data_IF_390445636003
#
_entry.id   IF_390445636003
#
_cell.length_a   1.000
_cell.length_b   1.000
_cell.length_c   1.000
_cell.angle_alpha   90.00
_cell.angle_beta   90.00
_cell.angle_gamma   90.00
#
_symmetry.space_group_name_H-M   'P 1'
#
loop_
_entity.id
_entity.type
_entity.pdbx_description
1 polymer ?
#
# COMPACT_ATOMS: atom_id res chain seq x y z
N UNK A 1 3.23 -1.29 -23.13
CA UNK A 1 3.14 0.23 -21.42
C UNK A 1 2.06 0.11 -21.38
N UNK A 2 1.65 -0.64 -20.13
CA UNK A 2 0.00 -0.84 -19.39
C UNK A 2 0.26 0.63 -18.29
N UNK A 3 -0.91 2.03 -18.79
CA UNK A 3 -0.67 2.91 -17.95
C UNK A 3 -1.45 2.23 -16.36
N UNK A 4 -0.98 2.72 -15.41
CA UNK A 4 -1.46 1.92 -13.60
C UNK A 4 -1.60 3.08 -12.94
N UNK A 5 -3.03 3.02 -12.01
CA UNK A 5 -2.64 3.76 -10.95
C UNK A 5 -2.18 2.93 -9.43
N UNK A 6 -1.37 3.80 -8.75
CA UNK A 6 -1.12 3.07 -7.94
C UNK A 6 -1.72 3.63 -5.97
N UNK A 7 -1.83 2.71 -5.41
CA UNK A 7 -2.00 3.57 -3.68
C UNK A 7 -0.70 3.49 -2.72
N UNK A 8 -0.57 4.02 -2.26
CA UNK A 8 0.83 3.56 -1.22
C UNK A 8 0.60 4.19 0.16
N UNK A 9 0.91 3.74 1.10
CA UNK A 9 0.98 4.02 2.41
C UNK A 9 2.44 4.48 3.26
N UNK A 10 3.12 5.07 3.62
CA UNK A 10 4.37 4.75 4.27
C UNK A 10 4.06 4.67 5.92
N UNK A 11 5.13 4.37 6.64
CA UNK A 11 5.42 5.11 8.21
C UNK A 11 6.49 4.53 8.67
N UNK A 12 7.12 5.47 9.72
CA UNK A 12 8.70 5.09 10.35
C UNK A 12 8.15 4.04 11.58
N UNK A 13 9.17 3.43 12.13
CA UNK A 13 9.38 2.51 12.81
C UNK A 13 10.75 2.72 13.38
N UNK A 14 10.87 3.36 14.37
CA UNK A 14 12.93 3.64 14.75
C UNK A 14 13.20 4.53 13.76
N UNK A 15 14.33 4.07 13.38
CA UNK A 15 15.23 4.32 11.82
C UNK A 15 14.25 3.74 10.74
N UNK A 16 13.69 2.71 11.18
CA UNK A 16 13.03 2.40 9.54
C UNK A 16 12.01 2.48 8.93
N UNK A 17 11.83 2.92 7.37
CA UNK A 17 10.94 3.34 6.68
C UNK A 17 10.27 1.82 6.39
N UNK A 18 8.50 1.85 6.38
CA UNK A 18 7.67 1.15 5.70
C UNK A 18 7.29 1.22 4.68
N UNK A 19 6.97 0.97 3.33
CA UNK A 19 6.08 1.28 2.32
C UNK A 19 5.09 0.09 2.09
N UNK A 20 4.28 0.00 1.86
CA UNK A 20 2.96 -0.72 1.21
C UNK A 20 2.59 -0.05 0.14
N UNK A 21 2.52 -0.91 -0.81
CA UNK A 21 1.97 -0.05 -2.44
C UNK A 21 1.20 -1.14 -3.55
N UNK A 22 0.26 -0.87 -3.48
CA UNK A 22 -0.69 -1.33 -4.73
C UNK A 22 -1.18 -0.91 -5.51
N UNK A 23 -1.66 -1.81 -6.96
CA UNK A 23 -1.69 -1.03 -8.07
C UNK A 23 -2.94 -1.78 -8.81
N UNK A 24 -3.40 -1.27 -9.68
CA UNK A 24 -4.23 -1.67 -11.04
C UNK A 24 -3.77 -0.97 -12.24
N UNK A 25 -4.20 -1.53 -13.33
CA UNK A 25 -4.44 -0.99 -14.52
C UNK A 25 -5.33 0.25 -14.87
N UNK A 26 -5.33 1.28 -15.51
CA UNK A 26 -5.99 2.26 -15.88
C UNK A 26 -7.61 1.85 -15.85
N UNK A 27 -7.43 0.87 -16.64
CA UNK A 27 -9.38 0.13 -17.14
C UNK A 27 -9.70 -0.18 -16.19
N UNK A 28 -8.61 -0.73 -14.98
CA UNK A 28 -9.52 -1.65 -14.11
C UNK A 28 -9.46 -0.18 -12.26
N UNK A 29 -9.10 0.50 -12.56
CA UNK A 29 -9.15 1.93 -11.31
C UNK A 29 -10.45 2.05 -10.65
N UNK A 30 -11.32 2.34 -11.53
CA UNK A 30 -12.69 2.63 -10.93
C UNK A 30 -13.20 1.53 -10.09
N UNK A 31 -13.00 0.09 -10.28
CA UNK A 31 -13.57 -0.79 -9.76
C UNK A 31 -13.17 -1.20 -8.47
N UNK A 32 -11.02 -1.26 -8.60
CA UNK A 32 -10.21 -1.57 -7.93
C UNK A 32 -10.22 -0.41 -6.39
N UNK A 33 -10.55 0.95 -6.79
CA UNK A 33 -9.86 2.20 -6.03
C UNK A 33 -9.84 1.59 -4.55
N UNK A 34 -11.36 1.81 -4.31
CA UNK A 34 -12.02 1.17 -2.68
C UNK A 34 -11.19 0.38 -2.27
N UNK A 35 -10.85 -0.81 -3.06
CA UNK A 35 -10.28 -2.22 -2.54
C UNK A 35 -8.67 -1.83 -1.89
N UNK A 36 -8.05 -1.44 -3.10
CA UNK A 36 -6.63 -1.25 -2.69
C UNK A 36 -6.45 -0.43 -1.69
N UNK A 37 -7.24 0.85 -1.21
CA UNK A 37 -7.42 1.71 -0.05
C UNK A 37 -7.14 0.88 0.83
N UNK A 38 -8.61 -0.10 0.93
CA UNK A 38 -8.86 -0.73 1.91
C UNK A 38 -7.72 -1.55 2.44
N UNK A 39 -6.98 -2.11 1.21
CA UNK A 39 -5.92 -2.84 1.56
C UNK A 39 -4.77 -2.33 2.64
N UNK A 40 -3.99 -1.58 1.67
CA UNK A 40 -3.37 -0.59 1.97
C UNK A 40 -3.35 -0.50 3.35
N UNK A 41 -4.63 0.66 3.80
CA UNK A 41 -4.78 0.98 5.01
C UNK A 41 -4.77 -0.06 6.33
N UNK A 42 -5.14 -1.41 6.04
CA UNK A 42 -5.30 -2.40 6.80
C UNK A 42 -3.79 -3.23 6.95
N UNK A 43 -2.74 -2.34 5.71
CA UNK A 43 -1.38 -3.03 6.86
C UNK A 43 -1.18 -2.86 8.00
N UNK A 44 -1.10 -3.83 9.02
CA UNK A 44 -0.58 -3.41 10.23
C UNK A 44 1.07 -3.96 10.24
N UNK A 45 1.92 -3.21 10.87
CA UNK A 45 3.32 -2.91 11.14
C UNK A 45 3.53 -4.21 12.42
N UNK A 46 4.33 -5.48 11.94
CA UNK A 46 4.35 -6.71 13.13
C UNK A 46 4.87 -5.80 14.26
N UNK A 47 4.73 -6.50 15.20
CA UNK A 47 4.92 -6.28 16.70
C UNK A 47 6.09 -5.85 16.22
N UNK A 48 7.37 -5.39 17.35
CA UNK A 48 8.34 -4.51 17.14
C UNK A 48 9.20 -6.15 16.77
N UNK A 49 9.95 -6.27 16.48
CA UNK A 49 11.13 -7.82 16.15
C UNK A 49 11.73 -7.18 17.28
N UNK A 50 11.90 -7.71 18.03
CA UNK A 50 13.32 -7.22 19.18
C UNK A 50 14.37 -7.50 18.68
N UNK A 51 14.99 -6.65 18.79
CA UNK A 51 16.32 -6.36 18.10
C UNK A 51 17.58 -7.34 19.14
#
# INVERSE_FOLDING_TARGET
VVSRHYVAAFTFKGPYMYLVKASAPTEEWAGAAQLLLASVRSFGLPAAARA
#
